data_IF_974485669963
#
_entry.id   IF_974485669963
#
_cell.length_a   1.000
_cell.length_b   1.000
_cell.length_c   1.000
_cell.angle_alpha   90.00
_cell.angle_beta   90.00
_cell.angle_gamma   90.00
#
_symmetry.space_group_name_H-M   'P 1'
#
loop_
_entity.id
_entity.type
_entity.pdbx_description
1 polymer ?
#
# COMPACT_ATOMS: atom_id res chain seq x y z
N UNK A 1 -2.07 0.78 -30.06
CA UNK A 1 -0.90 1.25 -29.19
C UNK A 1 0.25 1.05 -30.56
N UNK A 2 0.74 2.44 -31.27
CA UNK A 2 1.55 2.45 -32.42
C UNK A 2 2.99 2.34 -31.67
N UNK A 3 4.57 1.82 -32.47
CA UNK A 3 5.30 1.62 -32.46
C UNK A 3 5.84 3.18 -32.42
N UNK A 4 6.21 3.24 -31.00
CA UNK A 4 7.46 4.61 -30.87
C UNK A 4 8.43 5.16 -32.34
N UNK A 5 8.54 5.99 -32.52
CA UNK A 5 9.58 6.20 -33.60
C UNK A 5 10.97 5.92 -33.51
N UNK A 6 11.45 6.13 -32.17
CA UNK A 6 12.63 5.56 -31.91
C UNK A 6 12.70 3.92 -31.78
N UNK A 7 11.98 2.94 -31.70
CA UNK A 7 11.42 1.56 -31.60
C UNK A 7 12.05 1.43 -33.29
N UNK A 8 10.58 2.00 -34.23
CA UNK A 8 11.27 1.64 -35.89
C UNK A 8 12.29 2.14 -36.42
N UNK A 9 13.42 2.94 -35.83
CA UNK A 9 14.29 3.34 -36.05
C UNK A 9 15.42 2.09 -36.05
N UNK A 10 15.31 2.08 -34.55
CA UNK A 10 16.45 0.66 -33.68
C UNK A 10 15.95 -0.66 -34.87
N UNK A 11 14.87 -1.11 -35.21
CA UNK A 11 14.43 -2.21 -35.83
C UNK A 11 15.05 -1.93 -37.38
N UNK A 12 15.16 -1.07 -37.98
CA UNK A 12 15.25 -0.65 -39.43
C UNK A 12 17.04 -0.88 -39.71
N UNK A 13 17.55 -0.28 -38.34
CA UNK A 13 19.22 -0.46 -38.31
C UNK A 13 19.61 -1.86 -37.74
N UNK A 14 18.79 -2.61 -37.30
CA UNK A 14 19.01 -4.34 -36.63
C UNK A 14 19.22 -5.08 -38.22
N UNK A 15 18.12 -4.37 -39.17
CA UNK A 15 17.96 -5.29 -40.21
C UNK A 15 19.00 -4.99 -41.29
N UNK A 16 19.34 -3.61 -40.98
CA UNK A 16 20.38 -3.24 -42.41
C UNK A 16 22.05 -3.44 -41.73
N UNK A 17 22.42 -3.14 -40.37
CA UNK A 17 23.61 -3.71 -39.98
C UNK A 17 23.66 -5.12 -38.95
N UNK A 18 22.72 -5.18 -38.49
CA UNK A 18 22.42 -6.66 -37.43
C UNK A 18 22.68 -5.99 -35.88
N UNK A 19 23.37 -4.92 -36.08
CA UNK A 19 23.45 -4.42 -34.80
C UNK A 19 22.51 -4.06 -33.72
N UNK A 20 22.51 -5.05 -32.84
CA UNK A 20 21.49 -5.26 -31.64
C UNK A 20 21.77 -4.35 -30.18
N UNK A 21 21.49 -2.90 -30.27
CA UNK A 21 22.08 -2.16 -29.23
C UNK A 21 20.89 -2.47 -27.91
N UNK A 22 19.85 -3.24 -27.99
CA UNK A 22 18.90 -3.31 -26.70
C UNK A 22 20.20 -4.54 -25.71
N UNK A 23 20.99 -5.26 -26.38
CA UNK A 23 22.10 -6.14 -25.83
C UNK A 23 23.00 -5.47 -25.09
N UNK A 24 23.26 -4.61 -25.43
CA UNK A 24 24.37 -3.58 -24.63
C UNK A 24 23.58 -2.69 -23.90
N UNK A 25 22.37 -1.90 -23.40
CA UNK A 25 21.78 -1.64 -22.47
C UNK A 25 21.82 -1.93 -21.11
N UNK A 26 22.19 -3.24 -21.02
CA UNK A 26 22.14 -3.68 -19.65
C UNK A 26 20.42 -4.25 -19.18
N UNK A 27 20.43 -5.00 -18.78
CA UNK A 27 19.00 -5.41 -17.97
C UNK A 27 19.00 -5.55 -16.40
N UNK A 28 18.27 -5.13 -16.10
CA UNK A 28 18.25 -4.93 -14.51
C UNK A 28 16.74 -5.97 -14.18
N UNK A 29 17.52 -6.67 -13.34
CA UNK A 29 16.36 -7.85 -13.50
C UNK A 29 15.37 -7.32 -11.66
N UNK A 30 15.75 -6.09 -10.89
CA UNK A 30 14.92 -5.76 -9.96
C UNK A 30 14.35 -4.49 -9.98
N UNK A 31 13.20 -3.77 -9.37
CA UNK A 31 12.96 -2.56 -9.59
C UNK A 31 13.66 -1.88 -8.54
N UNK A 32 14.43 -0.84 -8.97
CA UNK A 32 15.33 0.37 -8.58
C UNK A 32 14.42 1.37 -7.86
N UNK A 33 12.90 1.59 -7.70
CA UNK A 33 12.36 2.22 -7.14
C UNK A 33 12.65 2.22 -5.64
N UNK A 34 12.66 3.83 -5.65
CA UNK A 34 12.52 3.84 -3.60
C UNK A 34 11.30 4.00 -3.36
N UNK A 35 11.21 2.35 -2.40
CA UNK A 35 10.37 1.74 -1.70
C UNK A 35 9.54 2.66 -0.30
N UNK A 36 8.82 3.51 -0.22
CA UNK A 36 8.21 3.78 1.07
C UNK A 36 7.42 3.07 1.78
N UNK A 37 7.78 3.30 2.81
CA UNK A 37 6.55 2.86 3.97
C UNK A 37 5.10 3.87 4.53
N UNK A 38 4.17 3.11 4.75
CA UNK A 38 3.02 4.05 4.57
C UNK A 38 2.74 5.00 5.26
N UNK A 39 2.46 6.31 5.22
CA UNK A 39 2.40 7.34 5.98
C UNK A 39 0.91 7.22 7.20
N UNK A 40 0.96 7.73 8.03
CA UNK A 40 -0.07 7.80 9.43
C UNK A 40 -1.11 7.74 8.85
N UNK A 41 -1.68 8.29 7.56
CA UNK A 41 -3.19 8.47 7.12
C UNK A 41 -3.31 7.31 6.51
N UNK A 42 -2.41 6.75 5.41
CA UNK A 42 -2.58 5.11 4.76
C UNK A 42 -2.70 4.24 6.22
N UNK A 43 -2.42 4.31 7.27
CA UNK A 43 -1.96 3.23 7.97
C UNK A 43 -3.23 3.35 8.77
N UNK A 44 -4.08 4.94 9.36
CA UNK A 44 -5.23 4.91 9.63
C UNK A 44 -6.28 4.10 8.73
N UNK A 45 -6.17 4.84 7.68
CA UNK A 45 -7.18 4.01 6.58
C UNK A 45 -7.04 2.50 6.36
N UNK A 46 -5.98 1.67 6.72
CA UNK A 46 -5.83 0.33 6.36
C UNK A 46 -6.27 -0.43 7.71
N UNK A 47 -6.09 0.53 8.84
CA UNK A 47 -6.82 -0.20 10.13
C UNK A 47 -8.06 -0.25 10.08
N UNK A 48 -9.20 0.84 9.36
CA UNK A 48 -10.82 0.83 9.62
C UNK A 48 -10.58 0.11 8.27
N UNK A 49 -10.27 -0.09 6.97
CA UNK A 49 -10.73 -1.01 5.47
C UNK A 49 -10.46 -2.57 5.63
N UNK A 50 -9.03 -2.75 5.97
CA UNK A 50 -8.73 -4.14 6.27
C UNK A 50 -9.39 -5.05 6.43
N UNK A 51 -9.64 -5.43 7.70
CA UNK A 51 -10.68 -6.03 8.72
C UNK A 51 -11.79 -5.17 9.08
N UNK A 52 -13.05 -6.51 8.92
CA UNK A 52 -14.40 -6.23 9.33
C UNK A 52 -13.97 -6.48 11.06
N UNK A 53 -14.38 -5.18 11.01
CA UNK A 53 -13.94 -5.39 13.04
C UNK A 53 -15.83 -4.92 13.67
N UNK A 54 -15.71 -6.44 14.23
CA UNK A 54 -16.81 -6.78 15.19
C UNK A 54 -16.72 -5.76 16.56
N UNK A 55 -17.30 -4.51 16.30
CA UNK A 55 -17.07 -3.99 17.48
C UNK A 55 -18.12 -4.67 18.06
N UNK A 56 -17.89 -5.44 19.18
CA UNK A 56 -19.29 -5.97 20.49
C UNK A 56 -19.54 -4.31 21.28
N UNK A 57 -21.12 -4.31 21.32
CA UNK A 57 -21.55 -3.44 21.90
C UNK A 57 -20.55 -3.44 23.47
N UNK A 58 -19.74 -2.21 23.86
CA UNK A 58 -18.94 -1.72 24.94
C UNK A 58 -17.85 -1.71 25.09
N UNK A 59 -17.36 -0.97 24.10
CA UNK A 59 -15.50 -0.73 24.23
C UNK A 59 -15.52 0.81 24.61
N UNK A 60 -15.55 1.00 25.55
CA UNK A 60 -15.94 2.30 26.41
C UNK A 60 -14.13 2.97 26.24
N UNK A 61 -13.92 4.49 25.90
CA UNK A 61 -12.75 4.70 25.54
C UNK A 61 -11.75 5.28 26.76
N UNK A 62 -12.61 5.07 28.04
CA UNK A 62 -11.97 4.96 29.38
C UNK A 62 -12.13 3.59 30.32
N UNK A 63 -11.02 2.88 29.93
CA UNK A 63 -10.95 1.58 30.41
C UNK A 63 -11.12 1.36 32.07
N UNK A 64 -11.68 2.31 32.84
CA UNK A 64 -11.94 1.99 33.98
C UNK A 64 -13.20 1.62 34.70
N UNK A 65 -13.40 0.43 34.78
CA UNK A 65 -14.40 0.03 34.97
C UNK A 65 -15.34 0.00 36.56
N UNK A 66 -14.11 0.89 37.31
CA UNK A 66 -14.57 1.37 38.35
C UNK A 66 -15.59 1.85 38.99
N UNK A 67 -16.23 2.74 37.68
CA UNK A 67 -17.50 3.59 37.56
C UNK A 67 -18.55 2.80 37.90
N UNK A 68 -18.68 1.70 37.19
CA UNK A 68 -19.64 1.01 37.23
C UNK A 68 -20.71 0.56 38.33
N UNK A 69 -19.61 0.11 39.22
CA UNK A 69 -19.88 -0.50 40.54
C UNK A 69 -20.61 0.83 41.58
N UNK A 70 -19.97 1.67 41.47
CA UNK A 70 -20.55 2.66 42.09
C UNK A 70 -22.21 3.37 41.90
N UNK A 71 -21.92 3.71 40.94
CA UNK A 71 -23.89 3.78 40.17
C UNK A 71 -24.82 2.59 40.21
N UNK A 72 -24.16 1.47 40.53
CA UNK A 72 -25.30 0.06 40.97
C UNK A 72 -25.36 0.63 42.40
N UNK A 73 -24.17 0.48 43.10
CA UNK A 73 -24.33 0.38 44.46
C UNK A 73 -25.21 1.52 45.05
N UNK A 74 -25.51 2.90 44.30
CA UNK A 74 -26.28 3.92 44.80
C UNK A 74 -27.86 3.63 44.10
N UNK A 75 -28.06 2.72 43.27
CA UNK A 75 -29.24 2.83 42.94
C UNK A 75 -29.93 1.83 43.80
N UNK A 76 -29.42 1.14 44.72
CA UNK A 76 -29.94 0.00 45.86
C UNK A 76 -30.38 0.67 47.23
N UNK A 77 -30.26 2.28 47.41
CA UNK A 77 -31.05 3.09 48.42
C UNK A 77 -32.12 3.72 48.47
#
# INVERSE_FOLDING_TARGET
>A
MAKSAAKRKRTHLLRNTGKDVTKLRNDIDFSTHVRMTKTKKEKLQRYENKYKKHFQQGQYPHGNAFYICLYNLHAQK
#
